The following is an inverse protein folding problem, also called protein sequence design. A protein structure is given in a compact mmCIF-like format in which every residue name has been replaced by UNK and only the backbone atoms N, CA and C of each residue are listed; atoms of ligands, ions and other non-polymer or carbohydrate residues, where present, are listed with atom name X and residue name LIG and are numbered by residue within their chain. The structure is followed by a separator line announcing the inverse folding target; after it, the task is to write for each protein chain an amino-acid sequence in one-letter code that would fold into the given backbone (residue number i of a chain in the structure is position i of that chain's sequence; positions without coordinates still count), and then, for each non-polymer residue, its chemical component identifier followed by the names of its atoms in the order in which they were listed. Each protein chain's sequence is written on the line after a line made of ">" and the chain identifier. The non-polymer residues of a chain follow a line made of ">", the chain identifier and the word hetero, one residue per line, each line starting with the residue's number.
data_IF_590098665257
#
_entry.id   IF_590098665257
#
_cell.length_a   1.000
_cell.length_b   1.000
_cell.length_c   1.000
_cell.angle_alpha   90.00
_cell.angle_beta   90.00
_cell.angle_gamma   90.00
#
_symmetry.space_group_name_H-M   'P 1'
#
loop_
_entity.id
_entity.type
_entity.pdbx_description
1 polymer ?
#
# COMPACT_ATOMS: atom_id res chain seq x y z
N UNK A 1 18.61 -6.69 6.23
CA UNK A 1 17.36 -6.54 7.36
C UNK A 1 17.30 -5.07 7.79
N UNK A 2 17.73 -4.45 8.78
CA UNK A 2 17.70 -3.18 9.22
C UNK A 2 18.16 -2.11 8.13
N UNK A 3 19.33 -2.56 7.58
CA UNK A 3 20.11 -1.25 6.75
C UNK A 3 19.77 -1.33 4.98
N UNK A 4 19.17 -2.33 4.66
CA UNK A 4 17.61 -2.31 3.41
C UNK A 4 16.90 -1.44 3.57
N UNK A 5 15.95 -1.47 4.93
CA UNK A 5 15.02 -0.64 4.90
C UNK A 5 14.88 0.73 4.84
N UNK A 6 16.31 0.99 5.42
CA UNK A 6 16.42 2.59 5.87
C UNK A 6 17.47 2.94 4.57
N UNK A 7 17.63 2.62 3.58
CA UNK A 7 18.23 2.61 2.12
C UNK A 7 16.89 2.62 1.16
N UNK A 8 15.66 2.34 1.01
CA UNK A 8 14.98 2.16 0.74
C UNK A 8 13.83 3.50 1.03
N UNK A 9 13.64 3.58 2.37
CA UNK A 9 13.49 5.04 2.91
C UNK A 9 13.76 6.08 2.72
N UNK A 10 15.04 6.16 2.35
CA UNK A 10 15.60 6.88 1.48
C UNK A 10 15.41 7.74 0.07
N UNK A 11 15.24 6.40 -0.35
CA UNK A 11 15.47 6.41 -1.71
C UNK A 11 13.43 7.35 -2.11
N UNK A 12 12.55 6.23 -1.43
CA UNK A 12 11.50 7.24 -1.27
C UNK A 12 11.17 8.61 -0.43
N UNK A 13 12.26 9.06 0.32
CA UNK A 13 12.05 10.61 0.77
C UNK A 13 12.52 11.38 -0.01
N UNK A 14 13.84 10.65 -0.92
CA UNK A 14 14.48 11.69 -2.24
C UNK A 14 13.43 11.65 -3.61
N UNK A 15 12.48 11.23 -3.69
CA UNK A 15 11.76 10.90 -4.93
C UNK A 15 10.29 12.12 -4.08
N UNK A 16 9.85 12.15 -3.45
CA UNK A 16 8.78 12.90 -2.87
C UNK A 16 9.64 14.19 -2.96
N UNK A 17 11.09 14.55 -2.17
CA UNK A 17 11.51 15.41 -2.38
C UNK A 17 11.89 16.80 -3.82
N UNK A 18 12.01 15.72 -4.26
CA UNK A 18 12.99 15.77 -5.71
C UNK A 18 11.83 15.96 -7.19
N UNK A 19 10.49 15.33 -6.55
CA UNK A 19 9.32 14.82 -8.01
C UNK A 19 10.24 14.39 -8.77
N UNK A 20 11.40 13.10 -8.24
CA UNK A 20 11.73 12.53 -9.15
C UNK A 20 10.84 11.05 -9.36
N UNK A 21 10.62 10.84 -10.64
CA UNK A 21 10.42 9.06 -10.49
C UNK A 21 11.17 7.91 -10.61
N UNK A 22 10.76 7.28 -9.05
CA UNK A 22 11.57 5.74 -8.85
C UNK A 22 10.77 5.23 -9.25
N UNK A 23 11.80 3.90 -9.77
CA UNK A 23 10.66 2.57 -9.53
C UNK A 23 11.04 1.59 -8.24
N UNK A 24 9.46 1.83 -7.85
CA UNK A 24 9.33 0.90 -6.49
C UNK A 24 8.64 -0.66 -6.56
N UNK A 25 9.00 -1.96 -6.44
CA UNK A 25 8.14 -2.58 -6.46
C UNK A 25 7.08 -2.93 -5.00
N UNK A 26 5.71 -3.82 -5.37
CA UNK A 26 5.11 -3.98 -4.29
C UNK A 26 5.56 -3.94 -3.08
N UNK A 27 6.57 -5.05 -3.02
CA UNK A 27 6.97 -5.47 -1.78
C UNK A 27 7.98 -4.46 -1.38
N UNK A 28 8.73 -3.34 -2.00
CA UNK A 28 9.40 -2.27 -1.53
C UNK A 28 8.29 -1.28 -1.01
N UNK A 29 6.98 -0.73 -1.65
CA UNK A 29 5.99 -0.38 -1.14
C UNK A 29 5.67 -0.63 0.15
N UNK A 30 5.15 -1.80 0.50
CA UNK A 30 4.55 -2.47 1.46
C UNK A 30 5.83 -2.17 2.67
N UNK A 31 7.07 -2.59 2.96
CA UNK A 31 7.71 -1.85 3.26
C UNK A 31 8.14 -0.94 4.03
N UNK A 32 7.68 0.21 2.92
CA UNK A 32 8.17 1.76 3.50
C UNK A 32 6.92 1.99 4.03
N UNK A 33 5.37 1.64 3.59
CA UNK A 33 3.91 1.90 4.33
C UNK A 33 4.56 1.46 5.61
N UNK A 34 4.99 0.23 5.98
CA UNK A 34 5.34 -0.90 7.51
C UNK A 34 6.22 0.33 8.10
N UNK A 35 7.27 0.51 7.18
CA UNK A 35 8.19 1.44 8.33
C UNK A 35 7.55 2.62 8.65
N UNK A 36 6.85 3.25 8.39
CA UNK A 36 6.04 4.56 8.89
C UNK A 36 5.22 4.56 9.72
N UNK A 37 4.53 3.35 9.38
CA UNK A 37 3.49 2.85 10.01
C UNK A 37 3.66 2.75 11.76
N UNK A 38 4.50 1.69 11.81
CA UNK A 38 5.48 1.42 12.86
C UNK A 38 6.01 2.51 13.45
N UNK A 39 6.96 2.99 12.88
CA UNK A 39 7.07 4.64 13.22
C UNK A 39 6.04 5.64 14.02
N UNK A 40 5.18 5.08 13.49
CA UNK A 40 3.96 6.21 13.95
C UNK A 40 3.67 7.43 13.01
N UNK A 41 4.65 7.58 12.24
CA UNK A 41 4.52 8.82 11.01
C UNK A 41 3.67 8.62 9.95
N UNK A 42 2.25 8.48 10.67
CA UNK A 42 0.99 8.14 9.69
C UNK A 42 0.50 8.94 8.58
N UNK A 43 1.00 10.63 8.15
CA UNK A 43 1.16 11.17 7.09
C UNK A 43 2.33 10.63 6.24
N UNK A 44 3.38 9.80 6.51
CA UNK A 44 4.29 9.21 5.49
C UNK A 44 3.94 8.00 5.05
N UNK A 45 2.94 7.05 6.16
CA UNK A 45 2.50 5.93 5.57
C UNK A 45 1.56 6.05 4.41
N UNK A 46 0.79 7.53 4.43
CA UNK A 46 -0.22 7.62 3.73
C UNK A 46 -0.01 8.54 2.27
N UNK A 47 1.12 8.98 2.32
CA UNK A 47 2.07 9.22 1.22
C UNK A 47 2.64 8.07 0.02
N UNK A 48 3.10 6.93 0.99
CA UNK A 48 3.63 5.46 0.84
C UNK A 48 2.06 4.36 0.13
N UNK A 49 1.60 4.90 0.56
CA UNK A 49 -0.16 4.51 0.04
C UNK A 49 -0.63 4.95 -0.94
N UNK A 50 -0.80 6.48 -0.94
CA UNK A 50 -0.82 6.79 -2.51
C UNK A 50 0.12 6.61 -3.74
N UNK A 51 0.76 6.40 -3.25
CA UNK A 51 2.04 5.66 -4.22
C UNK A 51 1.48 4.51 -4.82
N UNK A 52 1.40 3.54 -3.91
CA UNK A 52 1.65 2.24 -3.90
C UNK A 52 0.04 2.03 -4.52
N UNK A 53 -1.13 2.56 -4.53
CA UNK A 53 -2.12 2.40 -5.28
C UNK A 53 -2.36 3.48 -6.56
N UNK A 54 -1.40 4.54 -6.67
CA UNK A 54 -1.53 5.19 -8.28
C UNK A 54 -0.35 3.77 -8.68
N UNK A 55 0.19 3.12 -8.70
CA UNK A 55 1.47 1.83 -9.10
C UNK A 55 0.43 0.67 -9.38
N UNK A 56 -0.34 0.37 -8.70
CA UNK A 56 -0.64 -1.19 -8.24
C UNK A 56 -1.96 -0.77 -7.33
N UNK A 57 -2.95 -0.61 -7.98
CA UNK A 57 -4.35 -0.14 -7.59
C UNK A 57 -4.87 -1.60 -7.10
N UNK A 58 -4.71 -2.69 -7.74
CA UNK A 58 -4.93 -3.75 -7.16
C UNK A 58 -4.21 -4.83 -6.62
N UNK A 59 -3.39 -4.29 -5.88
CA UNK A 59 -2.57 -5.02 -4.71
C UNK A 59 -3.54 -5.27 -3.45
N UNK A 60 -3.44 -6.30 -3.26
CA UNK A 60 -4.62 -6.73 -1.79
C UNK A 60 -3.56 -6.21 -0.32
N UNK A 61 -2.37 -6.53 -0.79
CA UNK A 61 -1.86 -6.20 0.37
C UNK A 61 -1.38 -4.50 0.94
N UNK A 62 -0.93 -3.86 -0.11
CA UNK A 62 -1.35 -2.37 -0.05
C UNK A 62 -2.96 -1.98 0.25
N UNK A 63 -3.85 -2.31 0.11
CA UNK A 63 -5.49 -2.26 0.43
C UNK A 63 -5.38 -2.27 1.46
N UNK A 64 -5.44 -3.49 2.12
CA UNK A 64 -5.36 -4.32 3.67
C UNK A 64 -4.71 -2.90 5.19
N UNK A 65 -3.23 -2.69 4.12
CA UNK A 65 -2.50 -1.72 5.19
C UNK A 65 -3.51 -0.46 5.14
N UNK A 66 -3.87 0.05 3.94
CA UNK A 66 -4.81 1.67 3.56
C UNK A 66 -5.91 0.98 4.70
N UNK A 67 -6.71 -0.06 4.64
CA UNK A 67 -7.48 -0.07 5.58
C UNK A 67 -7.06 -0.08 6.87
N UNK A 68 -6.21 -0.69 7.54
CA UNK A 68 -5.41 -0.42 8.86
C UNK A 68 -4.96 0.98 9.45
N UNK A 69 -4.83 1.74 8.17
CA UNK A 69 -4.46 3.39 8.42
C UNK A 69 -6.04 4.15 8.44
N UNK A 70 -6.81 3.71 7.74
CA UNK A 70 -8.03 4.28 7.98
C UNK A 70 -9.49 4.13 9.35
N UNK A 71 -9.01 2.79 10.00
CA UNK A 71 -9.02 2.27 10.72
C UNK A 71 -8.29 3.13 12.78
N UNK A 72 -7.18 3.22 11.93
CA UNK A 72 -6.22 3.62 13.46
C UNK A 72 -7.12 5.60 13.36
N UNK A 73 -7.20 6.07 12.28
CA UNK A 73 -7.43 7.50 11.84
C UNK A 73 -9.33 7.61 12.30
N UNK A 74 -9.70 6.25 13.09
CA UNK A 74 -11.54 6.40 12.95
C UNK A 74 -12.34 6.48 11.74
N UNK A 75 -12.21 6.00 10.34
CA UNK A 75 -12.54 6.23 9.18
C UNK A 75 -13.22 4.95 9.14
N UNK A 76 -13.76 4.18 10.29
CA UNK A 76 -14.51 2.77 9.91
C UNK A 76 -15.41 2.21 8.60
N UNK A 77 -15.91 3.59 8.21
CA UNK A 77 -16.79 3.26 7.31
C UNK A 77 -15.79 2.96 5.88
N UNK A 78 -14.78 4.07 5.77
CA UNK A 78 -14.44 4.05 4.22
C UNK A 78 -13.70 2.54 4.52
N UNK A 79 -12.93 2.28 6.16
CA UNK A 79 -12.12 0.86 6.03
C UNK A 79 -13.13 -0.44 5.07
N UNK A 80 -14.20 -0.40 5.77
CA UNK A 80 -15.30 -1.47 5.20
C UNK A 80 -15.58 -1.11 3.96
N UNK A 81 -16.05 0.04 3.63
CA UNK A 81 -16.06 0.22 2.21
C UNK A 81 -14.93 0.09 1.14
N UNK A 82 -13.78 0.13 1.47
CA UNK A 82 -12.51 -0.52 0.79
C UNK A 82 -11.96 -1.84 0.76
N UNK A 83 -12.35 -2.59 2.09
CA UNK A 83 -12.06 -4.11 1.99
C UNK A 83 -13.33 -4.89 1.35
N UNK A 84 -15.03 -3.95 0.84
CA UNK A 84 -15.89 -4.83 0.39
C UNK A 84 -15.42 -4.56 -1.24
N UNK A 85 -14.77 -3.50 -1.40
CA UNK A 85 -14.68 -3.88 -3.04
C UNK A 85 -13.66 -4.27 -3.02
N UNK A 86 -12.21 -4.18 -2.18
CA UNK A 86 -11.12 -5.35 -2.80
C UNK A 86 -11.83 -6.47 -2.68
N UNK A 87 -12.80 -7.59 -2.18
CA UNK A 87 -12.96 -8.26 -1.81
C UNK A 87 -14.32 -9.05 -3.61
N UNK A 88 -14.94 -7.93 -3.82
CA UNK A 88 -15.59 -8.04 -4.98
C UNK A 88 -14.62 -7.74 -6.54
N UNK A 89 -13.70 -7.43 -6.57
CA UNK A 89 -12.53 -7.43 -7.71
C UNK A 89 -12.00 -8.63 -7.44
N UNK A 90 -11.76 -9.46 -6.38
CA UNK A 90 -10.92 -10.63 -6.17
C UNK A 90 -11.67 -11.98 -6.40
N UNK A 91 -12.88 -11.96 -5.81
CA UNK A 91 -13.61 -12.76 -6.30
C UNK A 91 -14.43 -13.08 -7.93
N UNK A 92 -13.62 -11.89 -8.69
CA UNK A 92 -14.50 -11.67 -10.13
C UNK A 92 -12.61 -12.49 -10.78
N UNK A 93 -11.35 -12.66 -9.97
CA UNK A 93 -10.19 -12.81 -10.78
C UNK A 93 -10.41 -14.28 -11.16
N UNK A 94 -10.23 -13.72 -12.71
CA UNK A 94 -10.49 -14.57 -14.09
C UNK A 94 -9.42 -16.04 -13.54
N UNK A 95 -8.23 -15.80 -12.80
CA UNK A 95 -7.82 -17.30 -12.76
C UNK A 95 -8.75 -18.28 -12.30
N UNK A 96 -9.22 -18.18 -11.38
CA UNK A 96 -10.62 -18.71 -11.05
C UNK A 96 -11.53 -19.41 -11.99
N UNK A 97 -12.12 -18.35 -12.80
CA UNK A 97 -12.43 -18.79 -13.93
C UNK A 97 -12.24 -19.75 -14.97
N UNK A 98 -10.71 -19.78 -15.01
CA UNK A 98 -10.17 -20.41 -15.99
C UNK A 98 -10.12 -22.04 -15.61
N UNK A 99 -9.98 -21.89 -14.12
CA UNK A 99 -9.63 -22.98 -13.77
C UNK A 99 -11.32 -24.21 -13.13
N UNK A 100 -12.14 -23.31 -13.78
CA UNK A 100 -13.47 -23.86 -13.72
C UNK A 100 -14.04 -24.40 -15.16
N UNK A 101 -13.57 -23.95 -15.95
CA UNK A 101 -13.42 -24.57 -17.58
C UNK A 101 -13.25 -26.38 -18.08
#
# INVERSE_FOLDING_TARGET
>A
MQQESNELVERFEKMIESDASIFLDTDEIEEIILYYFNDGDIPMAERAIELGNNLYPKSININILHSEILLLKGDENKSYELIENLLDFNENSQDLIFQKA
#
